data_IF_437017733562
#
_entry.id   IF_437017733562
#
_cell.length_a   1.000
_cell.length_b   1.000
_cell.length_c   1.000
_cell.angle_alpha   90.00
_cell.angle_beta   90.00
_cell.angle_gamma   90.00
#
_symmetry.space_group_name_H-M   'P 1'
#
loop_
_entity.id
_entity.type
_entity.pdbx_description
1 polymer ?
#
# COMPACT_ATOMS: atom_id res chain seq x y z
N UNK A 1 -0.43 -28.82 -11.40
CA UNK A 1 0.43 -27.91 -10.85
C UNK A 1 -0.06 -27.60 -9.28
N UNK A 2 1.03 -27.84 -8.40
CA UNK A 2 0.97 -27.54 -6.80
C UNK A 2 1.63 -26.61 -6.29
N UNK A 3 1.30 -25.19 -5.84
CA UNK A 3 1.64 -24.70 -4.63
C UNK A 3 1.88 -23.12 -5.15
N UNK A 4 2.67 -22.42 -5.07
CA UNK A 4 1.80 -20.81 -5.59
C UNK A 4 2.37 -20.57 -6.49
N UNK A 5 1.90 -19.61 -7.11
CA UNK A 5 2.38 -18.98 -8.67
C UNK A 5 3.55 -18.32 -8.23
N UNK A 6 4.46 -18.79 -8.82
CA UNK A 6 5.92 -18.44 -9.34
C UNK A 6 6.30 -18.12 -10.83
N UNK A 7 7.47 -17.47 -11.74
CA UNK A 7 7.50 -17.44 -12.34
C UNK A 7 7.68 -19.04 -13.25
N UNK A 8 7.77 -19.78 -12.63
CA UNK A 8 7.84 -21.35 -13.03
C UNK A 8 6.46 -21.97 -13.60
N UNK A 9 5.78 -21.78 -12.06
CA UNK A 9 4.43 -21.86 -12.01
C UNK A 9 3.20 -21.13 -13.34
N UNK A 10 3.93 -19.82 -13.48
CA UNK A 10 3.26 -18.82 -14.26
C UNK A 10 3.45 -19.39 -16.06
N UNK A 11 5.04 -19.58 -16.42
CA UNK A 11 4.94 -19.90 -17.16
C UNK A 11 4.46 -21.54 -17.58
N UNK A 12 4.63 -22.68 -16.96
CA UNK A 12 3.46 -23.81 -16.88
C UNK A 12 2.66 -23.45 -17.35
N UNK A 13 1.79 -22.65 -16.28
CA UNK A 13 0.26 -22.48 -16.31
C UNK A 13 -0.31 -21.59 -17.83
N UNK A 14 0.54 -21.05 -18.43
CA UNK A 14 0.52 -20.21 -19.82
C UNK A 14 0.28 -21.29 -21.41
N UNK A 15 1.45 -22.22 -20.52
CA UNK A 15 1.56 -23.01 -21.59
C UNK A 15 0.49 -24.08 -21.89
N UNK A 16 -0.27 -24.27 -20.68
CA UNK A 16 -0.91 -25.05 -20.88
C UNK A 16 -2.38 -24.68 -21.58
N UNK A 17 -2.42 -23.54 -20.73
CA UNK A 17 -3.59 -22.93 -21.40
C UNK A 17 -3.63 -21.73 -22.10
N UNK A 18 -2.82 -21.40 -23.45
CA UNK A 18 -1.88 -20.62 -24.25
C UNK A 18 -3.68 -19.85 -25.04
N UNK A 19 -3.14 -18.55 -24.88
CA UNK A 19 -4.52 -17.52 -25.64
C UNK A 19 -3.91 -17.45 -26.90
N UNK A 20 -4.95 -17.50 -27.46
CA UNK A 20 -4.68 -18.02 -29.10
C UNK A 20 -4.76 -16.61 -29.69
N UNK A 21 -5.49 -15.27 -29.06
CA UNK A 21 -5.37 -14.24 -29.86
C UNK A 21 -4.59 -13.04 -29.40
N UNK A 22 -4.15 -12.15 -30.33
CA UNK A 22 -4.01 -10.23 -29.82
C UNK A 22 -4.86 -9.86 -28.81
N UNK A 23 -6.47 -10.29 -29.14
CA UNK A 23 -6.95 -9.34 -28.52
C UNK A 23 -7.77 -10.31 -26.99
N UNK A 24 -6.45 -10.83 -26.52
CA UNK A 24 -6.92 -11.65 -24.88
C UNK A 24 -6.62 -10.70 -23.70
N UNK A 25 -7.57 -10.00 -23.03
CA UNK A 25 -7.32 -9.09 -21.92
C UNK A 25 -6.58 -10.03 -20.73
N UNK A 26 -5.71 -9.88 -20.23
CA UNK A 26 -5.31 -10.65 -18.73
C UNK A 26 -5.88 -9.87 -17.64
N UNK A 27 -6.35 -10.54 -16.47
CA UNK A 27 -7.30 -9.56 -15.18
C UNK A 27 -6.05 -10.55 -14.61
N UNK A 28 -5.29 -10.08 -13.47
CA UNK A 28 -4.15 -10.63 -12.17
C UNK A 28 -4.64 -9.94 -11.25
N UNK A 29 -4.68 -10.69 -10.53
CA UNK A 29 -5.07 -10.19 -9.21
C UNK A 29 -3.97 -11.07 -7.99
N UNK A 30 -3.85 -10.51 -6.77
CA UNK A 30 -3.11 -11.13 -5.95
C UNK A 30 -2.01 -10.79 -5.29
N UNK A 31 -1.01 -11.32 -4.56
CA UNK A 31 0.35 -11.10 -4.19
C UNK A 31 1.22 -10.17 -5.69
N UNK A 32 2.16 -8.82 -4.71
CA UNK A 32 2.63 -8.40 -5.65
C UNK A 32 3.52 -9.18 -6.67
N UNK A 33 4.43 -9.66 -5.70
CA UNK A 33 5.61 -10.98 -6.30
C UNK A 33 4.96 -11.87 -7.34
N UNK A 34 3.65 -12.30 -7.05
CA UNK A 34 2.76 -12.93 -8.12
C UNK A 34 2.49 -12.56 -9.44
N UNK A 35 1.84 -11.10 -9.37
CA UNK A 35 1.53 -10.52 -10.29
C UNK A 35 2.78 -9.94 -11.07
N UNK A 36 3.47 -10.04 -10.39
CA UNK A 36 5.01 -9.18 -10.89
C UNK A 36 5.89 -10.47 -12.22
N UNK A 37 5.67 -11.78 -11.31
CA UNK A 37 5.69 -13.00 -12.26
C UNK A 37 5.08 -13.28 -13.46
N UNK A 38 3.84 -12.84 -13.22
CA UNK A 38 3.17 -13.43 -14.36
C UNK A 38 3.00 -12.30 -15.37
N UNK A 39 2.88 -10.88 -15.15
CA UNK A 39 3.23 -10.06 -16.03
C UNK A 39 5.03 -10.21 -16.65
N UNK A 40 5.95 -10.38 -16.01
CA UNK A 40 7.27 -10.66 -17.20
C UNK A 40 6.78 -12.19 -17.92
N UNK A 41 6.38 -12.99 -17.67
CA UNK A 41 6.04 -14.45 -18.84
C UNK A 41 5.01 -13.66 -19.66
N UNK A 42 4.13 -13.20 -19.50
CA UNK A 42 3.33 -12.14 -20.66
C UNK A 42 3.94 -11.47 -21.47
N UNK A 43 4.68 -10.90 -20.87
CA UNK A 43 5.08 -9.61 -21.71
C UNK A 43 6.36 -10.58 -22.30
N UNK A 44 7.12 -11.73 -21.53
CA UNK A 44 8.11 -12.30 -22.88
C UNK A 44 7.43 -12.84 -23.74
N UNK A 45 6.36 -13.38 -23.76
CA UNK A 45 5.39 -14.10 -24.92
C UNK A 45 4.89 -12.81 -26.08
N UNK A 46 5.09 -11.65 -25.46
CA UNK A 46 5.07 -10.76 -26.73
C UNK A 46 3.44 -9.91 -26.27
N UNK A 47 2.67 -10.41 -25.25
CA UNK A 47 1.48 -9.62 -24.63
C UNK A 47 2.17 -8.09 -24.50
N UNK A 48 1.43 -6.77 -25.07
CA UNK A 48 1.42 -5.77 -24.93
C UNK A 48 0.68 -5.55 -23.24
N UNK A 49 1.50 -4.65 -22.91
CA UNK A 49 1.20 -3.91 -21.12
C UNK A 49 -0.36 -3.70 -21.39
N UNK A 50 -0.81 -3.08 -22.51
CA UNK A 50 -2.46 -2.28 -22.34
C UNK A 50 -3.74 -3.51 -22.18
N UNK A 51 -2.69 -4.75 -22.53
CA UNK A 51 -3.62 -6.08 -22.21
C UNK A 51 -3.38 -6.50 -20.88
N UNK A 52 -2.67 -5.88 -20.11
CA UNK A 52 -2.54 -6.70 -18.85
C UNK A 52 -2.85 -5.88 -17.55
N UNK A 53 -3.97 -6.00 -16.88
CA UNK A 53 -4.74 -5.67 -15.56
C UNK A 53 -4.54 -6.15 -14.92
N UNK A 54 -3.90 -5.21 -13.48
CA UNK A 54 -3.70 -5.98 -11.90
C UNK A 54 -4.23 -5.15 -11.10
N UNK A 55 -4.69 -5.86 -10.17
CA UNK A 55 -5.20 -5.44 -8.84
C UNK A 55 -4.03 -6.29 -7.84
N UNK A 56 -3.84 -5.21 -7.10
CA UNK A 56 -3.04 -5.73 -5.73
C UNK A 56 -3.92 -6.09 -4.34
N UNK A 57 -3.82 -6.84 -4.08
CA UNK A 57 -3.82 -7.66 -2.75
C UNK A 57 -2.98 -7.08 -1.62
N UNK A 58 -2.02 -7.25 -1.77
CA UNK A 58 -0.76 -6.66 -0.78
C UNK A 58 0.34 -6.45 -1.99
N UNK A 59 1.03 -5.42 -1.55
CA UNK A 59 2.40 -5.36 -1.83
C UNK A 59 3.45 -5.74 -1.15
N UNK A 60 3.85 -6.79 -0.90
CA UNK A 60 5.21 -7.46 0.11
C UNK A 60 6.49 -6.62 -0.29
N UNK A 61 6.43 -5.48 -0.63
CA UNK A 61 7.67 -4.32 -1.28
C UNK A 61 7.95 -3.97 0.23
N UNK A 62 8.82 -4.22 1.04
CA UNK A 62 9.81 -4.12 1.57
C UNK A 62 10.72 -3.00 0.32
N UNK A 63 10.77 -2.24 -0.11
CA UNK A 63 11.38 -1.18 -1.11
C UNK A 63 11.78 -0.56 0.03
N UNK A 64 12.72 -0.73 1.18
CA UNK A 64 13.50 0.34 2.03
C UNK A 64 14.13 1.03 0.90
N UNK A 65 12.75 2.31 0.56
CA UNK A 65 13.13 3.84 0.18
C UNK A 65 13.95 4.11 1.75
N UNK A 66 15.01 4.22 1.90
CA UNK A 66 16.04 4.83 2.39
C UNK A 66 16.00 6.28 2.65
N UNK A 67 15.09 6.58 2.86
CA UNK A 67 14.86 8.01 3.50
C UNK A 67 15.44 8.95 4.87
N UNK A 68 15.80 9.88 5.13
CA UNK A 68 16.56 10.19 6.21
C UNK A 68 15.34 10.70 7.40
N UNK A 69 14.34 9.30 7.91
CA UNK A 69 13.81 9.24 9.08
C UNK A 69 14.14 9.55 9.83
N UNK A 70 13.40 10.60 10.86
CA UNK A 70 14.08 11.21 11.92
C UNK A 70 13.67 9.61 12.77
N UNK A 71 15.21 9.63 13.63
CA UNK A 71 15.83 8.72 14.33
C UNK A 71 14.96 8.21 15.65
N UNK A 72 13.87 8.69 15.95
CA UNK A 72 13.48 8.69 17.37
C UNK A 72 11.96 8.74 17.35
N UNK A 73 10.87 7.95 18.53
CA UNK A 73 9.50 8.23 18.50
C UNK A 73 9.05 9.92 18.45
N UNK A 74 8.21 10.06 17.96
CA UNK A 74 7.21 11.09 17.29
C UNK A 74 6.16 10.86 18.61
N UNK A 75 5.79 12.48 19.17
CA UNK A 75 4.66 12.58 19.39
C UNK A 75 3.81 13.05 18.38
N UNK A 76 2.67 12.42 18.68
CA UNK A 76 1.54 12.57 18.04
C UNK A 76 0.22 12.82 18.42
N UNK A 77 -0.76 13.65 18.57
CA UNK A 77 -1.77 14.24 18.25
C UNK A 77 -2.71 13.47 17.56
N UNK A 78 -3.79 13.03 18.11
CA UNK A 78 -4.76 12.70 17.16
C UNK A 78 -6.50 13.28 17.75
N UNK A 79 -7.22 13.20 16.75
CA UNK A 79 -8.82 13.22 17.23
C UNK A 79 -9.47 12.35 15.96
N UNK A 80 -10.22 11.53 16.91
CA UNK A 80 -11.25 10.21 16.54
C UNK A 80 -12.07 10.27 16.93
N UNK A 81 -13.35 10.18 16.06
CA UNK A 81 -14.52 9.94 16.91
C UNK A 81 -14.78 11.22 17.62
N UNK A 82 -14.54 12.32 17.90
CA UNK A 82 -15.01 13.18 18.39
C UNK A 82 -13.51 13.23 19.58
N UNK A 83 -13.10 12.45 20.12
CA UNK A 83 -11.86 12.37 21.35
C UNK A 83 -10.75 12.81 20.50
N UNK A 84 -10.24 13.78 21.02
CA UNK A 84 -8.88 14.21 20.45
C UNK A 84 -7.68 13.35 21.98
N UNK A 85 -6.44 12.83 21.80
CA UNK A 85 -5.90 12.58 23.19
C UNK A 85 -4.24 12.68 22.31
N UNK A 86 -3.56 12.21 23.18
CA UNK A 86 -1.83 12.09 22.58
C UNK A 86 -1.28 10.86 22.78
N UNK A 87 -0.26 10.40 22.34
CA UNK A 87 0.53 9.53 22.39
C UNK A 87 1.91 9.37 21.35
N UNK A 88 2.66 8.37 21.67
CA UNK A 88 3.96 8.13 21.02
C UNK A 88 3.73 7.68 19.98
N UNK A 89 4.85 7.67 18.85
CA UNK A 89 4.88 6.31 17.45
C UNK A 89 6.15 6.33 17.39
N UNK A 90 6.25 5.60 17.06
CA UNK A 90 7.74 4.60 16.71
C UNK A 90 8.18 5.03 15.22
N UNK A 91 9.06 5.12 14.99
CA UNK A 91 9.13 5.63 13.45
C UNK A 91 9.51 4.50 12.51
N UNK A 92 9.14 3.20 12.95
CA UNK A 92 8.78 2.20 12.37
C UNK A 92 7.27 1.47 11.84
N UNK A 93 6.92 2.28 13.13
CA UNK A 93 5.27 1.95 12.86
C UNK A 93 4.33 3.08 11.92
N UNK A 94 3.56 2.74 11.32
CA UNK A 94 2.13 3.16 10.98
C UNK A 94 1.16 3.86 11.76
N UNK A 95 0.66 4.84 11.62
CA UNK A 95 -0.17 5.71 12.65
C UNK A 95 -1.18 5.02 13.00
N UNK A 96 -1.69 4.05 11.88
CA UNK A 96 -3.24 2.75 11.94
C UNK A 96 -2.51 2.06 12.58
N UNK A 97 -1.10 1.41 12.69
CA UNK A 97 -0.31 0.33 14.01
C UNK A 97 -0.88 1.21 15.29
N UNK A 98 -0.53 2.25 15.31
CA UNK A 98 -0.44 2.53 17.12
C UNK A 98 -2.58 2.93 17.25
N UNK A 99 -2.97 3.38 16.38
CA UNK A 99 -4.38 3.33 16.59
C UNK A 99 -5.14 2.22 17.46
N UNK A 100 -4.75 1.00 16.57
CA UNK A 100 -5.31 -0.70 16.39
C UNK A 100 -4.65 -0.64 17.92
N UNK A 101 -3.40 -0.91 18.28
CA UNK A 101 -3.05 -2.00 18.93
C UNK A 101 -3.68 -0.22 20.36
N UNK A 102 -3.99 0.42 20.30
CA UNK A 102 -4.59 1.45 21.30
C UNK A 102 -5.88 1.24 21.49
N UNK A 103 -6.56 0.44 21.09
CA UNK A 103 -8.06 0.25 20.74
C UNK A 103 -8.87 1.68 20.19
N UNK A 104 -8.53 2.04 19.72
CA UNK A 104 -9.51 3.63 19.07
C UNK A 104 -10.21 3.50 18.15
N UNK A 105 -10.31 2.10 17.52
CA UNK A 105 -11.07 1.60 16.18
C UNK A 105 -11.03 2.66 14.70
N UNK A 106 -9.93 2.89 14.50
CA UNK A 106 -9.89 3.70 13.40
C UNK A 106 -10.50 3.30 12.30
N UNK A 107 -10.94 3.52 11.26
CA UNK A 107 -11.32 3.19 10.52
C UNK A 107 -10.36 2.67 9.35
N UNK A 108 -10.58 1.46 8.80
CA UNK A 108 -9.12 0.56 7.70
C UNK A 108 -9.97 -0.51 7.35
N UNK A 109 -9.37 -0.79 6.46
CA UNK A 109 -9.85 -2.20 5.22
C UNK A 109 -8.45 -3.14 4.58
N UNK A 110 -8.17 -2.44 3.29
CA UNK A 110 -6.78 -2.86 2.96
C UNK A 110 -5.51 -3.06 3.63
N UNK A 111 -5.01 -2.31 4.28
CA UNK A 111 -4.04 -2.21 5.02
C UNK A 111 -2.63 -1.79 4.49
N UNK A 112 -2.79 -1.64 2.70
CA UNK A 112 -2.27 -1.80 1.76
C UNK A 112 -1.84 -0.31 0.71
N UNK A 113 -2.60 0.57 1.06
CA UNK A 113 -2.71 2.20 0.42
C UNK A 113 -3.31 1.79 -1.19
N UNK A 114 -4.17 0.45 -1.04
CA UNK A 114 -4.98 0.64 -2.39
C UNK A 114 -6.45 1.26 -2.14
N UNK A 115 -6.73 1.24 -1.01
CA UNK A 115 -8.14 1.94 -0.41
C UNK A 115 -8.05 3.07 0.32
N UNK A 116 -8.74 4.26 0.50
CA UNK A 116 -9.34 5.26 1.36
C UNK A 116 -10.07 4.95 2.51
N UNK A 117 -10.14 3.92 2.95
CA UNK A 117 -10.92 3.86 4.12
C UNK A 117 -10.35 4.27 5.11
N UNK A 118 -8.83 4.47 5.59
CA UNK A 118 -7.79 4.64 6.29
C UNK A 118 -7.30 5.87 6.35
N UNK A 119 -8.26 6.62 5.11
CA UNK A 119 -7.90 8.26 5.33
C UNK A 119 -7.96 9.04 6.53
N UNK A 120 -7.32 10.04 6.41
CA UNK A 120 -6.83 11.11 7.73
C UNK A 120 -6.24 12.50 7.02
N UNK A 121 -6.38 13.13 7.86
CA UNK A 121 -6.01 14.48 7.46
C UNK A 121 -4.50 15.15 8.50
N UNK A 122 -4.11 14.60 7.58
CA UNK A 122 -2.50 15.56 8.54
C UNK A 122 -2.61 17.26 9.27
N UNK A 123 -2.41 17.36 9.76
CA UNK A 123 -2.94 19.24 10.57
C UNK A 123 -1.36 19.64 10.09
N UNK A 124 -0.32 18.67 11.31
CA UNK A 124 0.92 19.42 11.19
C UNK A 124 1.98 18.27 11.25
N UNK A 125 2.86 18.62 10.90
CA UNK A 125 4.12 17.45 10.59
C UNK A 125 4.27 16.93 9.18
N UNK A 126 5.04 15.86 9.14
CA UNK A 126 4.95 15.51 8.04
C UNK A 126 5.20 13.79 7.95
N UNK A 127 4.98 12.78 7.17
CA UNK A 127 5.04 11.46 7.19
C UNK A 127 5.92 10.76 6.07
N UNK A 128 5.99 9.98 6.04
CA UNK A 128 6.32 9.35 4.39
C UNK A 128 5.57 7.80 4.53
N UNK A 129 4.66 7.95 2.84
CA UNK A 129 4.16 6.87 2.49
C UNK A 129 4.60 5.74 1.76
N UNK A 130 4.78 4.50 2.04
CA UNK A 130 5.11 3.91 1.32
C UNK A 130 4.24 3.60 -0.04
N UNK A 131 2.74 3.01 0.25
CA UNK A 131 2.21 2.77 -0.46
C UNK A 131 0.81 3.78 -0.67
N UNK A 132 0.72 4.59 -2.09
CA UNK A 132 -0.30 5.50 -2.18
C UNK A 132 -1.02 5.29 -3.37
N UNK A 133 -1.69 4.47 -3.69
CA UNK A 133 -2.18 4.58 -4.50
C UNK A 133 -3.83 4.90 -4.87
N UNK A 134 -4.34 5.12 -3.34
CA UNK A 134 -5.81 5.75 -3.34
C UNK A 134 -6.04 7.01 -3.51
N UNK A 135 -5.30 8.01 -3.09
CA UNK A 135 -4.98 9.10 -2.87
C UNK A 135 -4.47 9.87 -4.35
N UNK A 136 -5.52 10.92 -4.67
CA UNK A 136 -4.48 11.49 -6.20
C UNK A 136 -3.64 12.75 -5.51
N UNK A 137 -3.00 13.29 -6.26
CA UNK A 137 -1.68 14.72 -5.76
C UNK A 137 -2.12 15.62 -5.19
N UNK A 138 -3.53 16.07 -5.38
CA UNK A 138 -4.25 17.33 -4.99
C UNK A 138 -4.52 17.11 -3.65
N UNK A 139 -4.65 15.65 -3.13
CA UNK A 139 -5.58 14.93 -2.09
C UNK A 139 -4.08 14.90 -0.86
N UNK A 140 -3.12 14.47 -1.80
CA UNK A 140 -2.40 14.32 -0.92
C UNK A 140 -1.49 16.26 -0.06
N UNK A 141 -1.38 17.02 -1.27
CA UNK A 141 -0.88 18.60 -1.04
C UNK A 141 -1.87 19.64 -0.30
N UNK A 142 -3.35 18.92 -0.33
CA UNK A 142 -4.49 19.22 0.68
C UNK A 142 -4.00 18.86 1.86
N UNK A 143 -3.17 18.01 2.27
CA UNK A 143 -2.60 17.00 3.25
C UNK A 143 -3.44 16.05 3.87
N UNK A 144 -4.25 15.00 2.45
CA UNK A 144 -4.89 13.83 3.02
C UNK A 144 -3.77 12.72 2.86
N UNK A 145 -3.96 11.36 3.73
CA UNK A 145 -2.97 10.72 4.23
C UNK A 145 -3.36 8.93 4.32
N UNK A 146 -2.79 8.17 3.72
CA UNK A 146 -3.22 6.72 4.27
C UNK A 146 -3.04 6.58 5.67
N UNK A 147 -3.01 6.74 6.77
CA UNK A 147 -3.00 6.30 7.82
C UNK A 147 -2.19 4.66 7.86
N UNK A 148 -2.61 3.85 7.31
CA UNK A 148 -2.08 2.65 7.06
C UNK A 148 -0.52 2.46 6.47
N UNK A 149 -0.28 3.26 5.92
CA UNK A 149 0.91 3.62 5.21
C UNK A 149 1.90 4.81 5.57
N UNK A 150 1.12 5.92 6.09
CA UNK A 150 1.92 7.09 6.87
C UNK A 150 2.77 6.58 8.33
N UNK A 151 4.38 6.63 7.80
CA UNK A 151 5.24 6.94 8.93
C UNK A 151 5.88 8.26 9.55
N UNK A 152 5.77 8.55 10.80
CA UNK A 152 6.58 10.01 11.44
C UNK A 152 7.47 10.10 10.44
N UNK A 153 8.06 11.39 10.60
CA UNK A 153 9.12 11.86 9.42
C UNK A 153 9.95 13.01 10.43
N UNK A 154 8.81 13.79 10.89
CA UNK A 154 9.14 14.70 12.42
C UNK A 154 8.95 14.07 13.35
N UNK A 155 9.28 14.39 14.53
CA UNK A 155 9.03 14.54 16.09
C UNK A 155 7.51 14.77 16.66
N UNK A 156 7.25 15.63 15.76
CA UNK A 156 5.07 15.63 16.12
C UNK A 156 4.53 15.81 15.13
N UNK A 157 3.73 14.94 15.41
CA UNK A 157 2.46 15.08 14.14
C UNK A 157 0.95 15.56 14.90
N UNK A 158 0.11 15.95 14.12
CA UNK A 158 -1.39 16.43 14.44
C UNK A 158 -2.07 15.54 13.50
N UNK A 159 -3.21 15.03 13.60
CA UNK A 159 -3.78 13.93 12.69
C UNK A 159 -5.34 13.66 13.34
N UNK A 160 -6.15 14.22 11.76
CA UNK A 160 -7.84 14.05 12.34
C UNK A 160 -8.40 13.28 11.58
N UNK A 161 -8.87 12.04 12.10
CA UNK A 161 -10.03 11.41 11.11
C UNK A 161 -11.27 12.06 11.00
#
# INVERSE_FOLDING_TARGET
>A
MKGRINDKNAAIFLDRYPSSTAESEYFICGPGNMIEAVIYELTGRGVDKKHIHQEYFFTDDNKKVQTESHNGPSKMKVTINGETFETEIAANKTILDVLIAMKKNPPFSCQNGACSTCMAKLIEGEVEMANCYALEEDEIADGYILSCQAKPKTPYLEVKY
#
